data_IF_432539852430
#
_entry.id   IF_432539852430
#
_cell.length_a   1.000
_cell.length_b   1.000
_cell.length_c   1.000
_cell.angle_alpha   90.00
_cell.angle_beta   90.00
_cell.angle_gamma   90.00
#
_symmetry.space_group_name_H-M   'P 1'
#
loop_
_entity.id
_entity.type
_entity.pdbx_description
1 polymer ?
#
# COMPACT_ATOMS: atom_id res chain seq x y z
N UNK A 1 4.77 -10.52 -5.78
CA UNK A 1 3.90 -9.16 -5.88
C UNK A 1 3.64 -8.30 -5.31
N UNK A 2 3.35 -6.96 -5.95
CA UNK A 2 3.41 -5.54 -4.71
C UNK A 2 1.69 -5.32 -5.25
N UNK A 3 1.56 -4.40 -4.15
CA UNK A 3 0.14 -3.89 -4.54
C UNK A 3 0.18 -3.02 -3.21
N UNK A 4 -0.58 -1.52 -4.06
CA UNK A 4 -1.08 -0.28 -3.38
C UNK A 4 -2.08 -0.09 -2.05
N UNK A 5 -2.03 0.14 -1.21
CA UNK A 5 -3.28 0.25 -0.17
C UNK A 5 -4.09 1.70 -0.92
N UNK A 6 -5.31 1.79 -1.72
CA UNK A 6 -5.69 2.42 -1.72
C UNK A 6 -6.41 3.05 -0.84
N UNK A 7 -7.18 2.57 0.23
CA UNK A 7 -8.10 2.99 1.27
C UNK A 7 -8.07 1.75 1.88
N UNK A 8 -8.75 2.25 3.66
CA UNK A 8 -8.92 1.17 4.16
C UNK A 8 -10.83 1.87 4.62
N UNK A 9 -11.08 0.45 4.81
CA UNK A 9 -12.57 0.99 4.92
C UNK A 9 -13.06 -0.37 6.13
N UNK A 10 -13.62 0.08 7.62
CA UNK A 10 -13.39 -0.39 8.44
C UNK A 10 -11.90 -1.81 8.98
N UNK A 11 -12.13 -2.99 8.71
CA UNK A 11 -10.72 -3.77 8.93
C UNK A 11 -10.36 -4.36 7.44
N UNK A 12 -11.12 -3.48 6.15
CA UNK A 12 -10.73 -4.16 5.35
C UNK A 12 -9.57 -3.20 4.02
N UNK A 13 -8.95 -3.31 3.99
CA UNK A 13 -7.73 -2.88 2.93
C UNK A 13 -8.10 -3.26 1.56
N UNK A 14 -8.69 -1.98 0.83
CA UNK A 14 -8.39 -2.14 -0.36
C UNK A 14 -7.40 -1.47 -1.39
N UNK A 15 -6.57 -2.91 -2.30
CA UNK A 15 -5.44 -2.77 -2.66
C UNK A 15 -5.57 -3.04 -4.43
N UNK A 16 -4.16 -2.44 -4.79
CA UNK A 16 -4.20 -2.29 -6.52
C UNK A 16 -3.23 -3.12 -6.64
N UNK A 17 -2.84 -3.67 -7.16
CA UNK A 17 -1.88 -4.55 -8.03
C UNK A 17 -1.33 -3.39 -9.26
N UNK A 18 -0.15 -3.98 -9.46
CA UNK A 18 0.36 -3.38 -10.78
C UNK A 18 -0.34 -3.55 -12.35
N UNK A 19 -1.38 -4.62 -12.05
CA UNK A 19 -2.00 -5.21 -13.24
C UNK A 19 -3.45 -4.29 -13.34
N UNK A 20 -3.77 -3.54 -12.40
CA UNK A 20 -4.69 -2.85 -12.16
C UNK A 20 -6.07 -3.93 -11.25
N UNK A 21 -5.57 -4.51 -11.15
CA UNK A 21 -6.15 -5.77 -10.22
C UNK A 21 -6.81 -5.21 -8.95
N UNK A 22 -7.80 -4.98 -8.45
CA UNK A 22 -8.51 -5.36 -6.96
C UNK A 22 -7.86 -6.53 -5.97
N UNK A 23 -7.68 -5.97 -4.75
CA UNK A 23 -7.50 -7.26 -3.75
C UNK A 23 -7.94 -6.87 -2.48
N UNK A 24 -8.80 -7.27 -2.33
CA UNK A 24 -9.47 -6.60 -0.54
C UNK A 24 -8.97 -7.53 -0.10
N UNK A 25 -8.31 -7.21 1.65
CA UNK A 25 -7.33 -8.07 2.43
C UNK A 25 -7.95 -7.48 3.75
N UNK A 26 -7.88 -8.32 4.79
CA UNK A 26 -8.65 -8.34 6.30
C UNK A 26 -7.05 -7.28 6.47
N UNK A 27 -7.19 -6.28 7.68
CA UNK A 27 -6.48 -5.67 8.08
C UNK A 27 -4.94 -6.30 9.10
N UNK A 28 -5.66 -7.44 9.36
CA UNK A 28 -5.27 -7.80 10.85
C UNK A 28 -4.04 -9.24 9.74
N UNK A 29 -4.18 -9.27 8.44
CA UNK A 29 -3.34 -10.02 7.51
C UNK A 29 -2.30 -8.95 7.11
N UNK A 30 -2.53 -7.58 7.36
CA UNK A 30 -1.23 -7.20 7.21
C UNK A 30 -0.32 -6.60 8.18
N UNK A 31 0.88 -6.54 7.84
CA UNK A 31 1.81 -5.48 9.15
C UNK A 31 1.04 -4.31 9.84
N UNK A 32 1.60 -4.44 11.09
CA UNK A 32 0.78 -3.57 12.30
C UNK A 32 1.65 -2.03 11.48
N UNK A 33 0.59 -1.14 11.64
CA UNK A 33 0.87 -0.31 11.28
C UNK A 33 0.72 0.56 9.74
N UNK A 34 0.18 -0.71 9.41
CA UNK A 34 -0.36 -0.98 7.63
C UNK A 34 -1.43 0.73 7.26
N UNK A 35 -1.21 1.43 6.60
CA UNK A 35 -2.34 2.55 6.32
C UNK A 35 -2.26 2.96 4.91
N UNK A 36 -3.14 3.87 4.44
CA UNK A 36 -3.29 4.19 3.15
C UNK A 36 -1.91 4.82 2.48
N UNK A 37 -2.03 4.49 1.35
CA UNK A 37 -0.63 4.96 0.58
C UNK A 37 0.67 4.27 0.74
N UNK A 38 0.44 3.18 1.73
CA UNK A 38 1.81 2.32 1.79
C UNK A 38 1.84 1.04 0.20
N UNK A 39 2.90 0.76 0.38
CA UNK A 39 3.28 -0.29 -1.03
C UNK A 39 3.51 -1.41 0.24
N UNK A 40 2.59 -2.59 -0.29
CA UNK A 40 2.40 -4.04 0.72
C UNK A 40 3.10 -4.82 -0.92
N UNK A 41 4.23 -6.04 -0.23
CA UNK A 41 4.56 -7.13 -0.90
C UNK A 41 4.42 -8.63 -0.46
N UNK A 42 3.62 -9.42 -1.44
CA UNK A 42 3.46 -10.93 -1.04
C UNK A 42 4.50 -11.49 -0.83
N UNK A 43 4.41 -12.02 0.30
CA UNK A 43 5.17 -12.91 0.66
C UNK A 43 5.00 -14.36 0.87
N UNK A 44 5.77 -15.71 1.08
CA UNK A 44 5.50 -16.77 1.28
C UNK A 44 4.34 -16.85 2.73
N UNK A 45 4.85 -16.53 3.86
CA UNK A 45 4.28 -16.18 5.14
C UNK A 45 3.39 -15.26 5.00
N UNK A 46 2.78 -14.32 4.56
CA UNK A 46 2.23 -13.01 4.29
C UNK A 46 2.67 -11.92 3.44
N UNK A 47 2.52 -10.62 4.29
CA UNK A 47 2.51 -9.19 3.31
C UNK A 47 3.53 -8.35 4.25
N UNK A 48 4.91 -8.15 3.28
CA UNK A 48 5.64 -7.06 4.35
C UNK A 48 5.29 -5.52 3.52
N UNK A 49 5.44 -4.72 4.46
CA UNK A 49 5.61 -3.14 3.59
C UNK A 49 6.50 -3.16 2.97
N UNK A 50 6.84 -2.38 1.65
CA UNK A 50 8.17 -2.11 0.98
C UNK A 50 8.45 -0.88 1.24
N UNK A 51 8.95 -0.56 2.53
CA UNK A 51 9.34 0.84 3.08
C UNK A 51 10.10 2.09 2.35
N UNK A 52 10.67 1.40 1.42
CA UNK A 52 11.75 2.07 0.33
C UNK A 52 10.56 2.84 -0.61
N UNK A 53 9.98 1.83 -1.06
CA UNK A 53 9.14 2.34 -2.30
C UNK A 53 7.62 2.74 -1.74
N UNK A 54 7.24 3.07 -0.44
CA UNK A 54 6.66 3.79 -0.07
C UNK A 54 6.79 5.38 -0.05
N UNK A 55 8.07 5.21 0.86
CA UNK A 55 8.65 6.58 1.03
C UNK A 55 8.81 7.01 -0.62
N UNK A 56 9.19 6.42 -1.46
CA UNK A 56 9.72 7.17 -2.75
C UNK A 56 8.26 7.94 -3.25
N UNK A 57 7.04 6.88 -3.16
CA UNK A 57 5.87 7.26 -3.89
C UNK A 57 5.55 8.73 -3.11
N UNK A 58 5.35 8.96 -1.38
CA UNK A 58 5.02 9.74 -0.63
C UNK A 58 5.88 11.33 -1.16
N UNK A 59 7.31 10.49 -1.31
CA UNK A 59 8.09 11.98 -1.82
C UNK A 59 7.53 12.68 -2.93
N UNK A 60 7.34 11.65 -4.24
CA UNK A 60 6.86 12.06 -5.51
C UNK A 60 5.56 13.13 -5.61
N UNK A 61 5.03 12.88 -4.57
CA UNK A 61 3.28 13.12 -4.30
C UNK A 61 3.67 14.58 -3.56
N UNK A 62 4.52 14.54 -3.04
CA UNK A 62 4.78 16.01 -2.06
C UNK A 62 5.28 17.32 -2.95
N UNK A 63 6.55 16.31 -3.64
CA UNK A 63 7.23 17.04 -4.76
C UNK A 63 6.08 17.94 -5.82
N UNK A 64 5.23 17.00 -6.31
CA UNK A 64 4.23 17.31 -7.02
C UNK A 64 2.81 18.17 -6.59
N UNK A 65 3.07 18.44 -5.36
CA UNK A 65 1.86 18.89 -4.70
C UNK A 65 2.69 20.87 -4.38
N UNK A 66 4.34 20.44 -4.31
CA UNK A 66 4.97 21.68 -4.13
C UNK A 66 4.53 22.71 -5.21
N UNK A 67 4.62 21.96 -6.74
CA UNK A 67 4.94 22.89 -7.49
C UNK A 67 3.72 23.15 -8.29
N UNK A 68 2.47 23.67 -7.73
CA UNK A 68 1.26 24.02 -8.11
C UNK A 68 1.22 25.59 -7.66
#
# INVERSE_FOLDING_TARGET
>A
MKYSIDRIEENIAVCEGDDGNVLKLKLDELPKGTREGDIIEKRENGFIIDADETQLRRKKMAEMQRNI
#
